data_IF_720250217849
#
_entry.id   IF_720250217849
#
_cell.length_a   1.000
_cell.length_b   1.000
_cell.length_c   1.000
_cell.angle_alpha   90.00
_cell.angle_beta   90.00
_cell.angle_gamma   90.00
#
_symmetry.space_group_name_H-M   'P 1'
#
loop_
_entity.id
_entity.type
_entity.pdbx_description
1 polymer ?
#
# COMPACT_ATOMS: atom_id res chain seq x y z
N UNK A 1 8.10 18.33 -3.72
CA UNK A 1 6.71 17.73 -2.97
C UNK A 1 6.83 16.30 -2.12
N UNK A 2 6.48 16.52 -1.18
CA UNK A 2 6.06 15.53 -0.30
C UNK A 2 5.12 14.37 -0.49
N UNK A 3 5.23 12.88 -0.62
CA UNK A 3 4.22 12.18 -0.71
C UNK A 3 3.37 12.29 0.70
N UNK A 4 2.08 11.55 0.69
CA UNK A 4 1.75 11.35 2.21
C UNK A 4 2.11 9.89 2.46
N UNK A 5 1.90 9.62 3.86
CA UNK A 5 2.99 8.25 4.42
C UNK A 5 1.44 7.99 5.28
N UNK A 6 1.56 6.58 5.24
CA UNK A 6 0.31 6.49 6.45
C UNK A 6 0.87 4.85 6.90
N UNK A 7 -0.04 4.77 7.55
CA UNK A 7 0.35 3.09 8.31
C UNK A 7 -0.47 2.37 7.56
N UNK A 8 0.26 0.86 7.10
CA UNK A 8 -0.85 0.01 6.45
C UNK A 8 -0.40 -1.57 7.25
N UNK A 9 -1.30 -2.01 7.00
CA UNK A 9 -1.03 -3.58 6.91
C UNK A 9 -0.47 -4.24 5.71
N UNK A 10 0.94 -4.99 5.85
CA UNK A 10 1.16 -5.02 4.88
C UNK A 10 1.09 -6.85 4.80
N UNK A 11 -0.01 -7.54 3.68
CA UNK A 11 0.01 -8.53 3.08
C UNK A 11 1.05 -9.73 3.59
N UNK A 12 2.28 -9.36 2.49
CA UNK A 12 3.40 -10.73 3.20
C UNK A 12 4.18 -10.32 4.30
N UNK A 13 3.45 -9.34 4.71
CA UNK A 13 4.40 -9.51 6.86
C UNK A 13 3.55 -9.91 7.59
N UNK A 14 2.30 -10.83 6.97
CA UNK A 14 1.07 -11.53 8.15
C UNK A 14 0.02 -10.22 8.38
N UNK A 15 0.20 -9.20 7.58
CA UNK A 15 -0.78 -7.93 8.35
C UNK A 15 0.05 -6.70 9.52
N UNK A 16 1.33 -7.01 9.56
CA UNK A 16 1.74 -6.35 10.54
C UNK A 16 1.98 -5.11 9.76
N UNK A 17 2.21 -3.80 10.28
CA UNK A 17 1.65 -2.55 10.57
C UNK A 17 3.01 -2.05 9.66
N UNK A 18 2.80 -1.17 8.55
CA UNK A 18 4.72 -0.71 8.50
C UNK A 18 3.85 0.27 7.97
N UNK A 19 4.74 1.76 8.12
CA UNK A 19 4.39 2.91 7.30
C UNK A 19 4.77 3.05 5.62
N UNK A 20 3.63 3.22 5.16
CA UNK A 20 3.69 3.35 3.54
C UNK A 20 3.83 4.69 2.95
N UNK A 21 4.05 4.76 1.66
CA UNK A 21 4.38 6.08 0.97
C UNK A 21 3.19 6.14 -0.07
N UNK A 22 2.29 6.89 -0.14
CA UNK A 22 0.77 6.89 -0.83
C UNK A 22 1.85 7.80 -2.26
N UNK A 23 2.21 6.95 -3.90
CA UNK A 23 2.51 7.77 -4.24
C UNK A 23 0.98 8.38 -5.66
N UNK A 24 0.22 7.62 -5.97
CA UNK A 24 -1.09 8.50 -6.86
C UNK A 24 -2.01 7.39 -6.29
N UNK A 25 -3.13 7.39 -6.93
CA UNK A 25 -4.26 7.14 -7.22
C UNK A 25 -4.14 6.06 -7.88
N UNK A 26 -4.92 4.58 -7.77
CA UNK A 26 -5.11 3.39 -8.82
C UNK A 26 -5.63 3.96 -9.62
N UNK A 27 -5.35 3.43 -10.66
CA UNK A 27 -6.66 3.87 -11.97
C UNK A 27 -6.97 2.41 -12.71
N UNK A 28 -8.32 2.21 -13.36
CA UNK A 28 -8.75 1.73 -14.34
C UNK A 28 -8.91 2.44 -15.39
N UNK A 29 -8.09 2.28 -16.70
CA UNK A 29 -8.98 2.72 -17.74
C UNK A 29 -8.91 4.48 -17.74
N UNK A 30 -7.84 4.89 -17.35
CA UNK A 30 -7.81 6.58 -17.41
C UNK A 30 -9.02 6.85 -15.69
N UNK A 31 -9.47 6.13 -15.10
CA UNK A 31 -10.51 6.71 -14.04
C UNK A 31 -9.91 6.08 -12.48
N UNK A 32 -10.08 7.12 -12.00
CA UNK A 32 -9.68 6.76 -10.52
C UNK A 32 -10.75 5.37 -9.97
N UNK A 33 -9.71 4.27 -9.06
CA UNK A 33 -10.57 3.75 -8.20
C UNK A 33 -10.61 3.99 -7.63
N UNK A 34 -12.04 4.06 -6.55
CA UNK A 34 -11.88 4.69 -5.12
C UNK A 34 -10.94 3.64 -4.46
N UNK A 35 -10.52 4.30 -3.23
CA UNK A 35 -10.11 3.50 -1.97
C UNK A 35 -8.78 2.81 -2.30
N UNK A 36 -8.42 3.04 -3.40
CA UNK A 36 -6.83 2.20 -4.19
C UNK A 36 -6.03 2.95 -4.32
N UNK A 37 -5.01 2.79 -3.88
CA UNK A 37 -3.43 3.09 -4.06
C UNK A 37 -2.92 2.91 -4.64
N UNK A 38 -1.35 3.85 -5.35
CA UNK A 38 -0.57 3.17 -5.53
C UNK A 38 0.77 3.83 -4.40
N UNK A 39 1.44 2.79 -3.65
CA UNK A 39 2.41 2.58 -2.79
C UNK A 39 3.47 2.41 -3.03
N UNK A 40 4.33 3.09 -1.78
CA UNK A 40 5.84 2.44 -2.17
C UNK A 40 5.98 2.05 -0.45
N UNK A 41 6.48 0.91 -0.25
CA UNK A 41 7.24 0.51 1.16
C UNK A 41 8.86 0.05 0.42
N UNK A 42 9.65 0.18 1.16
CA UNK A 42 11.20 -0.33 0.79
C UNK A 42 11.40 -0.32 -0.61
N UNK A 43 11.19 1.28 -1.15
CA UNK A 43 11.65 1.02 -2.54
C UNK A 43 10.61 0.28 -3.63
N UNK A 44 9.90 -0.30 -3.04
CA UNK A 44 8.89 -1.95 -4.05
C UNK A 44 7.43 -0.88 -4.30
N UNK A 45 7.26 -0.80 -5.05
CA UNK A 45 5.50 -0.43 -5.64
C UNK A 45 4.29 -1.73 -5.37
N UNK A 46 3.45 -1.59 -4.45
CA UNK A 46 2.35 -2.17 -4.87
C UNK A 46 1.03 -1.53 -4.62
N UNK A 47 0.02 -2.22 -4.62
CA UNK A 47 -1.12 -1.67 -4.43
C UNK A 47 -1.69 -1.73 -3.06
N UNK A 48 -2.65 -0.37 -2.27
CA UNK A 48 -2.63 -0.64 -0.84
C UNK A 48 -4.42 0.11 -1.50
N UNK A 49 -5.74 -0.92 -0.44
CA UNK A 49 -6.57 -0.33 -0.69
C UNK A 49 -6.91 0.49 0.89
N UNK A 50 -7.69 1.13 0.98
CA UNK A 50 -8.58 1.95 2.17
C UNK A 50 -9.90 1.43 2.58
N UNK A 51 -9.78 0.81 3.83
CA UNK A 51 -10.85 0.15 4.32
C UNK A 51 -11.48 1.30 4.97
N UNK A 52 -12.56 2.15 4.72
CA UNK A 52 -13.45 3.00 5.73
C UNK A 52 -14.01 2.75 6.60
N UNK A 53 -14.39 0.89 6.37
CA UNK A 53 -14.96 0.54 7.53
C UNK A 53 -14.40 0.26 8.70
N UNK A 54 -13.10 -0.15 8.51
CA UNK A 54 -12.13 0.22 9.64
C UNK A 54 -11.17 1.12 9.63
N UNK A 55 -10.73 1.81 8.54
CA UNK A 55 -10.52 3.00 8.74
C UNK A 55 -8.98 3.23 8.68
N UNK A 56 -8.44 1.78 7.78
CA UNK A 56 -7.27 1.22 7.66
C UNK A 56 -6.86 1.14 6.46
N UNK A 57 -5.54 1.11 6.16
CA UNK A 57 -4.76 0.84 4.96
C UNK A 57 -4.52 -0.71 5.18
N UNK A 58 -4.68 -1.20 3.40
CA UNK A 58 -4.01 -2.70 3.57
C UNK A 58 -3.45 -2.77 2.29
N UNK A 59 -1.90 -2.87 2.48
CA UNK A 59 -1.61 -3.05 1.25
C UNK A 59 -0.93 -4.58 0.69
N UNK A 60 -1.68 -5.14 -0.37
CA UNK A 60 -1.22 -5.98 -1.18
C UNK A 60 -0.35 -6.29 -2.65
N UNK A 61 0.51 -7.33 -1.82
CA UNK A 61 1.43 -7.36 -2.46
C UNK A 61 1.42 -8.89 -3.22
N UNK A 62 0.41 -9.04 -3.97
CA UNK A 62 0.30 -10.77 -4.24
C UNK A 62 0.80 -11.45 -4.71
N UNK A 63 2.22 -10.62 -5.02
CA UNK A 63 3.09 -11.44 -5.77
C UNK A 63 4.88 -11.75 -4.94
N UNK A 64 4.06 -11.22 -3.50
CA UNK A 64 5.19 -11.44 -2.22
C UNK A 64 6.74 -10.21 -3.00
N UNK A 65 6.63 -9.24 -3.49
CA UNK A 65 7.32 -8.49 -3.90
C UNK A 65 7.91 -7.58 -2.78
N UNK A 66 7.11 -7.12 -1.67
CA UNK A 66 7.51 -6.97 -0.81
C UNK A 66 8.26 -7.41 0.49
N UNK A 67 9.26 -7.40 0.58
CA UNK A 67 10.00 -8.35 1.72
C UNK A 67 10.94 -7.73 2.64
N UNK A 68 10.77 -8.12 3.62
CA UNK A 68 11.65 -7.42 4.79
C UNK A 68 12.71 -8.26 4.74
N UNK A 69 14.04 -7.41 4.88
CA UNK A 69 15.88 -7.70 5.24
C UNK A 69 15.83 -8.38 6.11
N UNK A 70 15.57 -9.51 6.74
CA UNK A 70 15.48 -10.01 8.02
C UNK A 70 17.02 -10.29 8.67
N UNK A 71 17.66 -10.51 9.88
CA UNK A 71 18.97 -10.74 9.53
C UNK A 71 19.01 -12.48 10.38
#
# INVERSE_FOLDING_TARGET
>A
MKNLTVMAHIHSLNGEMREIEIVEQETLFGHPIPNAYIVKYGGVKCTAIYNPLTCQYYADDKYGIIKENKQ
#
